data_IF_596566339027
#
_entry.id   IF_596566339027
#
_cell.length_a   1.000
_cell.length_b   1.000
_cell.length_c   1.000
_cell.angle_alpha   90.00
_cell.angle_beta   90.00
_cell.angle_gamma   90.00
#
_symmetry.space_group_name_H-M   'P 1'
#
loop_
_entity.id
_entity.type
_entity.pdbx_description
1 polymer ?
#
# COMPACT_ATOMS: atom_id res chain seq x y z
N UNK A 1 -20.49 -8.56 -13.47
CA UNK A 1 -20.11 -9.27 -12.43
C UNK A 1 -19.70 -10.50 -12.61
N UNK A 2 -17.99 -10.67 -12.02
CA UNK A 2 -17.28 -12.13 -12.36
C UNK A 2 -17.91 -13.29 -11.69
N UNK A 3 -17.55 -14.28 -12.54
CA UNK A 3 -18.43 -15.76 -11.77
C UNK A 3 -18.15 -16.15 -10.79
N UNK A 4 -18.95 -16.56 -10.01
CA UNK A 4 -19.02 -17.00 -8.66
C UNK A 4 -17.64 -17.94 -7.84
N UNK A 5 -17.50 -18.60 -8.58
CA UNK A 5 -16.33 -19.94 -8.58
C UNK A 5 -14.84 -18.97 -8.56
N UNK A 6 -15.02 -17.51 -9.28
CA UNK A 6 -13.93 -17.12 -9.95
C UNK A 6 -13.51 -15.77 -8.66
N UNK A 7 -14.86 -15.36 -7.94
CA UNK A 7 -15.00 -14.75 -6.22
C UNK A 7 -14.11 -14.85 -5.32
N UNK A 8 -14.40 -16.24 -4.97
CA UNK A 8 -13.50 -17.13 -4.11
C UNK A 8 -12.02 -17.03 -4.24
N UNK A 9 -11.64 -17.47 -5.51
CA UNK A 9 -10.55 -17.60 -6.28
C UNK A 9 -9.80 -15.88 -5.74
N UNK A 10 -10.47 -15.48 -6.39
CA UNK A 10 -9.86 -13.63 -6.61
C UNK A 10 -10.13 -12.94 -5.50
N UNK A 11 -10.76 -13.56 -4.35
CA UNK A 11 -11.10 -12.77 -3.01
C UNK A 11 -9.22 -13.12 -2.51
N UNK A 12 -9.02 -14.20 -2.85
CA UNK A 12 -7.45 -14.64 -1.97
C UNK A 12 -6.38 -13.85 -2.92
N UNK A 13 -6.25 -12.48 -3.62
CA UNK A 13 -6.07 -11.38 -4.49
C UNK A 13 -6.00 -10.49 -3.68
N UNK A 14 -7.44 -10.61 -3.13
CA UNK A 14 -7.75 -9.06 -1.56
C UNK A 14 -6.96 -9.86 -0.58
N UNK A 15 -5.70 -10.25 -0.42
CA UNK A 15 -4.93 -10.25 0.83
C UNK A 15 -5.60 -9.28 1.85
N UNK A 16 -6.36 -9.05 2.75
CA UNK A 16 -6.22 -8.41 3.64
C UNK A 16 -5.22 -8.19 5.21
N UNK A 17 -4.24 -7.90 4.25
CA UNK A 17 -2.99 -8.08 5.43
C UNK A 17 -3.29 -7.50 6.76
N UNK A 18 -2.95 -7.69 8.16
CA UNK A 18 -3.08 -7.40 9.25
C UNK A 18 -2.08 -5.84 9.20
N UNK A 19 -3.39 -4.54 9.43
CA UNK A 19 -2.52 -3.16 9.25
C UNK A 19 -1.03 -3.03 10.01
N UNK A 20 -0.44 -2.25 9.45
CA UNK A 20 1.07 -1.63 10.06
C UNK A 20 0.80 -0.72 11.20
N UNK A 21 1.40 -1.10 12.51
CA UNK A 21 1.32 -0.19 13.89
C UNK A 21 1.42 1.10 13.30
N UNK A 22 0.55 2.17 14.39
CA UNK A 22 0.53 3.28 14.24
C UNK A 22 1.85 4.10 14.44
N UNK A 23 2.86 3.80 14.92
CA UNK A 23 4.33 3.97 14.76
C UNK A 23 4.80 3.84 13.72
N UNK A 24 4.49 2.65 13.14
CA UNK A 24 5.10 2.98 11.29
C UNK A 24 4.80 3.57 10.76
N UNK A 25 3.34 3.81 10.47
CA UNK A 25 2.41 4.72 10.13
C UNK A 25 2.69 6.43 10.15
N UNK A 26 3.27 6.98 11.29
CA UNK A 26 4.04 7.57 11.46
C UNK A 26 4.99 8.28 10.95
N UNK A 27 5.70 7.00 11.20
CA UNK A 27 7.35 6.87 11.06
C UNK A 27 7.22 7.34 9.38
N UNK A 28 6.64 6.58 8.63
CA UNK A 28 6.47 6.89 6.72
C UNK A 28 6.23 7.86 6.75
N UNK A 29 5.29 8.43 6.91
CA UNK A 29 4.42 10.29 6.39
C UNK A 29 5.43 10.73 6.72
N UNK A 30 5.80 11.27 8.31
CA UNK A 30 7.13 12.04 8.70
C UNK A 30 8.52 11.54 7.51
N UNK A 31 8.63 10.55 7.47
CA UNK A 31 9.84 10.64 6.59
C UNK A 31 9.60 11.08 4.66
N UNK A 32 8.53 11.19 4.33
CA UNK A 32 8.28 10.88 2.91
C UNK A 32 7.79 12.37 2.77
N UNK A 33 7.32 13.27 3.98
CA UNK A 33 6.93 14.63 3.92
C UNK A 33 8.27 15.26 4.38
N UNK A 34 9.41 14.68 4.78
CA UNK A 34 10.08 15.63 5.58
C UNK A 34 9.78 16.55 6.84
N UNK A 35 8.78 15.73 7.64
CA UNK A 35 7.96 16.51 8.95
C UNK A 35 7.85 16.15 9.64
N UNK A 36 7.56 16.83 11.15
CA UNK A 36 7.32 15.82 12.04
C UNK A 36 5.45 15.76 11.93
N UNK A 37 5.09 14.76 11.78
CA UNK A 37 3.36 14.01 12.02
C UNK A 37 2.50 15.03 12.66
N UNK A 38 2.69 15.71 13.50
CA UNK A 38 2.04 16.15 13.94
C UNK A 38 2.12 17.85 13.69
N UNK A 39 2.72 18.06 12.51
CA UNK A 39 2.81 19.13 11.64
C UNK A 39 2.07 19.22 10.70
N UNK A 40 1.17 17.62 10.25
CA UNK A 40 0.51 17.56 9.00
C UNK A 40 -0.92 17.71 9.35
N UNK A 41 -0.98 17.01 10.38
CA UNK A 41 -2.57 16.69 10.46
C UNK A 41 -3.13 17.07 12.05
N UNK A 42 -4.49 17.66 11.86
CA UNK A 42 -5.35 17.99 13.11
C UNK A 42 -5.14 16.62 13.82
N UNK A 43 -5.95 15.89 12.53
CA UNK A 43 -7.08 14.57 13.65
C UNK A 43 -6.38 13.81 12.52
N UNK A 44 -6.39 12.12 12.85
CA UNK A 44 -5.71 11.62 12.05
C UNK A 44 -6.35 9.96 12.83
N UNK A 45 -6.89 8.99 11.87
CA UNK A 45 -7.77 8.00 12.36
C UNK A 45 -6.50 6.45 12.38
N UNK A 46 -5.95 6.10 13.18
CA UNK A 46 -5.25 4.78 13.07
C UNK A 46 -5.70 3.32 12.51
N UNK A 47 -6.98 3.56 12.48
CA UNK A 47 -7.80 2.26 12.52
C UNK A 47 -7.96 2.68 10.72
N UNK A 48 -7.38 1.72 9.99
CA UNK A 48 -7.30 2.09 8.47
C UNK A 48 -9.22 1.61 8.22
N UNK A 49 -9.26 2.41 7.36
CA UNK A 49 -10.51 2.16 6.38
C UNK A 49 -10.25 0.87 5.31
N UNK A 50 -9.57 0.48 5.04
CA UNK A 50 -9.04 -0.47 4.52
C UNK A 50 -7.49 -0.80 4.86
N UNK A 51 -6.84 -2.00 4.42
CA UNK A 51 -6.14 -2.74 4.14
C UNK A 51 -6.06 -3.56 3.31
N UNK A 52 -4.67 -3.44 1.68
CA UNK A 52 -4.98 -4.40 1.39
C UNK A 52 -3.12 -4.88 0.55
N UNK A 53 -2.67 -6.11 -0.24
CA UNK A 53 -1.34 -6.25 0.36
C UNK A 53 -0.37 -4.69 0.22
N UNK A 54 -0.74 -3.94 -0.78
CA UNK A 54 0.15 -2.81 -0.81
C UNK A 54 0.03 -1.77 -0.07
N UNK A 55 -0.91 -1.93 0.40
CA UNK A 55 -0.75 -0.41 1.68
C UNK A 55 -2.28 -0.11 2.39
N UNK A 56 -2.32 0.38 2.86
CA UNK A 56 -3.33 0.67 3.91
C UNK A 56 -4.48 1.89 3.90
N UNK A 57 -5.20 2.60 4.18
CA UNK A 57 -6.11 3.95 3.88
C UNK A 57 -6.63 4.17 5.53
N UNK A 58 -6.20 5.69 5.61
CA UNK A 58 -6.47 6.37 6.36
C UNK A 58 -7.05 7.50 6.34
N UNK A 59 -8.55 7.52 7.24
CA UNK A 59 -9.23 9.56 7.33
C UNK A 59 -8.23 10.29 8.87
N UNK A 60 -7.90 11.21 7.57
CA UNK A 60 -7.39 12.37 8.21
C UNK A 60 -8.02 13.87 7.82
N UNK A 61 -7.49 14.79 8.89
CA UNK A 61 -7.64 16.11 8.44
C UNK A 61 -6.53 16.80 8.70
N UNK A 62 -6.17 18.03 7.52
CA UNK A 62 -4.86 18.69 7.24
C UNK A 62 -5.30 19.42 8.61
N UNK A 63 -3.77 19.99 9.23
CA UNK A 63 -3.52 20.95 9.79
C UNK A 63 -3.65 21.84 9.57
N UNK A 64 -3.36 22.42 8.67
CA UNK A 64 -3.03 23.54 7.47
C UNK A 64 -4.59 23.31 6.78
N UNK A 65 -5.35 24.59 7.10
CA UNK A 65 -6.93 24.64 6.34
C UNK A 65 -7.87 23.54 6.64
N UNK A 66 -7.58 23.29 7.40
CA UNK A 66 -8.47 21.90 7.73
C UNK A 66 -9.43 20.61 6.92
N UNK A 67 -8.52 20.63 6.10
CA UNK A 67 -9.46 19.80 4.86
C UNK A 67 -9.39 18.65 5.16
N UNK A 68 -10.20 17.56 5.05
CA UNK A 68 -10.65 16.20 4.94
C UNK A 68 -10.06 15.36 3.55
N UNK A 69 -8.91 14.39 4.17
CA UNK A 69 -8.12 14.28 3.34
C UNK A 69 -8.21 12.20 3.28
N UNK A 70 -8.10 11.85 2.45
CA UNK A 70 -7.65 10.55 2.67
C UNK A 70 -6.10 9.96 2.28
N UNK A 71 -5.23 9.54 3.32
CA UNK A 71 -3.60 9.22 3.21
C UNK A 71 -3.83 7.65 3.35
N UNK A 72 -3.27 7.49 2.10
CA UNK A 72 -2.20 5.72 1.36
C UNK A 72 -0.93 5.59 2.04
N UNK A 73 -0.77 4.81 2.48
CA UNK A 73 0.42 4.73 3.61
C UNK A 73 1.05 3.07 2.96
N UNK A 74 2.02 2.70 2.10
CA UNK A 74 2.34 1.56 2.38
C UNK A 74 2.91 0.97 3.28
N UNK A 75 2.91 -0.70 3.08
CA UNK A 75 3.12 -1.52 4.18
C UNK A 75 4.53 -1.80 3.84
N UNK A 76 5.31 -1.87 5.48
CA UNK A 76 6.94 -2.01 5.15
C UNK A 76 7.18 -3.48 4.25
N UNK A 77 8.25 -3.13 3.16
CA UNK A 77 8.97 -3.82 2.60
C UNK A 77 8.06 -4.11 1.25
N UNK A 78 7.35 -3.42 0.75
CA UNK A 78 6.65 -3.55 -0.59
C UNK A 78 7.39 -2.80 -1.56
N UNK A 79 8.28 -1.81 -1.52
CA UNK A 79 8.93 -1.53 -2.72
C UNK A 79 9.97 -2.43 -3.04
N UNK A 80 10.55 -3.14 -2.02
CA UNK A 80 11.55 -4.55 -2.57
C UNK A 80 11.09 -5.35 -2.86
N UNK A 81 10.02 -5.80 -2.55
CA UNK A 81 8.90 -6.71 -3.23
C UNK A 81 8.68 -6.71 -4.74
N UNK A 82 8.32 -5.72 -4.92
CA UNK A 82 7.62 -4.95 -5.78
C UNK A 82 9.05 -4.88 -7.00
N UNK A 83 9.97 -4.68 -6.67
CA UNK A 83 11.31 -4.27 -7.45
C UNK A 83 12.01 -5.99 -7.71
N UNK A 84 11.76 -7.08 -6.47
CA UNK A 84 12.29 -8.29 -6.28
C UNK A 84 11.03 -8.63 -7.76
N UNK A 85 9.49 -9.06 -7.69
CA UNK A 85 8.30 -9.53 -8.96
C UNK A 85 9.18 -8.91 -9.94
N UNK A 86 9.49 -7.39 -10.46
CA UNK A 86 9.75 -6.98 -11.72
C UNK A 86 10.99 -7.75 -11.97
N UNK A 87 11.95 -7.69 -11.30
CA UNK A 87 12.99 -8.69 -11.79
C UNK A 87 12.77 -9.97 -12.40
N UNK A 88 12.06 -10.65 -11.49
CA UNK A 88 11.36 -12.07 -12.06
C UNK A 88 10.60 -12.00 -13.08
N UNK A 89 9.60 -11.07 -13.65
CA UNK A 89 8.91 -10.51 -14.76
C UNK A 89 9.95 -10.83 -16.15
N UNK A 90 10.83 -9.62 -15.77
CA UNK A 90 12.10 -9.34 -16.91
C UNK A 90 12.58 -10.95 -17.29
N UNK A 91 13.37 -11.77 -16.24
CA UNK A 91 14.14 -12.59 -16.02
C UNK A 91 13.06 -13.78 -17.15
N UNK A 92 11.79 -14.27 -17.08
CA UNK A 92 10.61 -14.69 -17.89
C UNK A 92 10.75 -14.32 -19.13
N UNK A 93 10.07 -12.73 -19.37
CA UNK A 93 10.16 -12.33 -20.86
C UNK A 93 11.48 -12.91 -21.33
N UNK A 94 12.73 -12.58 -20.69
CA UNK A 94 14.05 -12.57 -21.34
C UNK A 94 13.77 -14.15 -22.25
N UNK A 95 13.64 -15.30 -21.22
CA UNK A 95 13.62 -16.88 -21.26
C UNK A 95 13.09 -16.95 -22.15
N UNK A 96 11.36 -16.33 -22.04
CA UNK A 96 10.77 -16.66 -23.43
C UNK A 96 10.90 -16.15 -24.73
N UNK A 97 11.33 -14.65 -24.86
CA UNK A 97 11.95 -14.27 -25.90
C UNK A 97 13.08 -15.52 -26.78
N UNK A 98 13.86 -16.24 -25.78
CA UNK A 98 15.09 -16.93 -26.28
C UNK A 98 14.68 -18.42 -26.78
N UNK A 99 13.42 -18.71 -26.14
CA UNK A 99 12.75 -19.77 -26.86
C UNK A 99 11.57 -19.71 -28.34
N UNK A 100 11.56 -18.37 -28.41
CA UNK A 100 10.80 -18.17 -29.62
C UNK A 100 11.58 -17.00 -30.68
N UNK A 101 12.76 -17.14 -30.71
CA UNK A 101 14.02 -17.28 -31.55
C UNK A 101 14.85 -18.94 -32.06
#
# INVERSE_FOLDING_TARGET
MVPPHWAASLSLLHDQLPPCPPSYVRAVVSSQFKRPFSSLFSSFDFHPMASASVAQVHKATLLEGGKEVVVKVQHQGIEALMNNDMQAAVKIFRFVARLNS
#
